data_IF_600579181298
#
_entry.id   IF_600579181298
#
_cell.length_a   1.000
_cell.length_b   1.000
_cell.length_c   1.000
_cell.angle_alpha   90.00
_cell.angle_beta   90.00
_cell.angle_gamma   90.00
#
_symmetry.space_group_name_H-M   'P 1'
#
loop_
_entity.id
_entity.type
_entity.pdbx_description
1 polymer ?
#
# COMPACT_ATOMS: atom_id res chain seq x y z
N UNK A 1 6.55 -10.53 9.16
CA UNK A 1 6.96 -10.63 8.21
C UNK A 1 7.55 -12.14 7.68
N UNK A 2 7.40 -12.07 6.51
CA UNK A 2 8.54 -13.54 5.95
C UNK A 2 10.07 -13.61 6.39
N UNK A 3 10.48 -12.21 6.58
CA UNK A 3 11.83 -11.73 7.28
C UNK A 3 12.02 -11.96 8.70
N UNK A 4 11.02 -11.32 9.31
CA UNK A 4 10.71 -12.36 11.16
C UNK A 4 10.77 -13.26 10.83
N UNK A 5 10.20 -14.47 10.27
CA UNK A 5 10.37 -15.70 10.12
C UNK A 5 11.41 -16.36 9.05
N UNK A 6 12.68 -15.53 9.18
CA UNK A 6 14.13 -15.96 9.06
C UNK A 6 14.22 -16.30 7.19
N UNK A 7 12.89 -15.60 6.30
CA UNK A 7 12.58 -16.21 4.69
C UNK A 7 14.22 -14.94 4.49
N UNK A 8 14.74 -15.28 3.25
CA UNK A 8 15.59 -14.44 2.17
C UNK A 8 14.78 -13.78 1.62
N UNK A 9 15.37 -12.73 1.77
CA UNK A 9 14.52 -11.54 0.62
C UNK A 9 14.30 -11.83 -0.96
N UNK A 10 14.73 -12.60 -1.45
CA UNK A 10 14.85 -13.26 -2.77
C UNK A 10 13.21 -13.64 -2.51
N UNK A 11 12.77 -14.74 -1.56
CA UNK A 11 11.39 -15.63 -1.38
C UNK A 11 10.32 -14.33 -1.41
N UNK A 12 11.01 -13.21 -0.81
CA UNK A 12 10.12 -12.07 -0.35
C UNK A 12 9.63 -11.07 -1.77
N UNK A 13 10.80 -10.99 -2.61
CA UNK A 13 10.61 -10.52 -3.59
C UNK A 13 9.94 -10.86 -4.82
N UNK A 14 10.11 -12.48 -4.75
CA UNK A 14 9.41 -13.33 -5.88
C UNK A 14 7.71 -13.36 -5.23
N UNK A 15 7.44 -13.59 -4.25
CA UNK A 15 5.90 -13.43 -3.55
C UNK A 15 5.21 -11.92 -3.97
N UNK A 16 5.84 -10.71 -3.91
CA UNK A 16 5.46 -9.40 -4.04
C UNK A 16 5.70 -9.06 -5.25
N UNK A 17 6.23 -9.44 -6.69
CA UNK A 17 6.83 -8.81 -7.64
C UNK A 17 7.93 -7.71 -7.31
N UNK A 18 8.90 -7.90 -6.65
CA UNK A 18 9.60 -6.66 -6.44
C UNK A 18 11.36 -7.86 -6.81
N UNK A 19 12.29 -7.06 -7.13
CA UNK A 19 13.60 -7.26 -7.25
C UNK A 19 14.33 -7.18 -5.52
N UNK A 20 14.73 -8.48 -5.43
CA UNK A 20 15.33 -8.74 -4.53
C UNK A 20 16.63 -7.26 -3.40
N UNK A 21 16.77 -6.34 -4.34
CA UNK A 21 17.62 -4.85 -3.55
C UNK A 21 16.73 -3.91 -3.00
N UNK A 22 15.74 -4.21 -4.07
CA UNK A 22 14.30 -3.66 -3.10
C UNK A 22 13.93 -3.85 -1.67
N UNK A 23 13.75 -5.15 -1.60
CA UNK A 23 13.05 -5.68 -1.02
C UNK A 23 14.04 -5.64 0.20
N UNK A 24 15.68 -5.49 0.37
CA UNK A 24 16.72 -5.30 1.55
C UNK A 24 16.69 -4.03 1.71
N UNK A 25 16.67 -2.90 0.64
CA UNK A 25 16.60 -1.65 0.93
C UNK A 25 15.13 -1.18 2.08
N UNK A 26 14.13 -1.78 1.29
CA UNK A 26 13.23 -1.77 2.35
C UNK A 26 13.13 -1.85 3.55
N UNK A 27 13.61 -2.98 3.78
CA UNK A 27 13.78 -3.43 4.97
C UNK A 27 15.25 -2.85 6.10
N UNK A 28 16.27 -2.53 5.25
CA UNK A 28 16.96 -1.45 5.90
C UNK A 28 16.53 -0.32 6.81
N UNK A 29 15.91 0.44 5.64
CA UNK A 29 14.86 1.20 6.01
C UNK A 29 14.22 1.53 7.29
N UNK A 30 13.35 0.39 7.51
CA UNK A 30 12.31 0.36 8.07
C UNK A 30 13.04 0.06 9.65
N UNK A 31 14.15 -0.97 9.26
CA UNK A 31 14.83 -1.09 10.90
C UNK A 31 15.74 -0.10 11.55
N UNK A 32 15.77 1.36 11.10
CA UNK A 32 16.77 2.29 11.06
C UNK A 32 15.27 3.14 11.64
N UNK A 33 14.49 3.33 10.57
CA UNK A 33 13.40 4.68 11.10
C UNK A 33 12.12 3.93 11.65
N UNK A 34 11.85 2.31 12.10
CA UNK A 34 11.04 2.12 12.85
C UNK A 34 9.72 2.73 12.04
N UNK A 35 9.53 3.41 10.78
CA UNK A 35 8.27 3.64 10.35
C UNK A 35 7.88 2.84 8.86
N UNK A 36 6.80 2.28 8.78
CA UNK A 36 5.72 1.51 7.86
C UNK A 36 5.33 2.95 6.94
N UNK A 37 5.69 4.50 7.15
CA UNK A 37 4.89 5.29 6.26
C UNK A 37 6.07 6.04 5.65
N UNK A 38 5.87 6.23 4.22
CA UNK A 38 6.96 6.81 3.55
C UNK A 38 6.85 8.56 4.09
N UNK A 39 7.87 9.49 4.58
CA UNK A 39 7.94 10.79 5.22
C UNK A 39 6.65 11.56 4.29
N UNK A 40 6.19 11.30 3.20
CA UNK A 40 5.36 12.14 2.77
C UNK A 40 3.85 12.08 2.80
N UNK A 41 3.33 11.61 4.06
CA UNK A 41 2.18 11.78 4.89
C UNK A 41 0.80 11.04 4.18
N UNK A 42 1.37 10.28 2.73
CA UNK A 42 0.32 9.44 2.79
C UNK A 42 -0.66 10.27 1.21
N UNK A 43 -1.68 10.13 0.97
CA UNK A 43 -2.79 10.91 -0.07
C UNK A 43 -3.44 11.55 1.32
N UNK A 44 -3.91 12.64 0.52
CA UNK A 44 -4.22 13.63 1.10
C UNK A 44 -5.73 13.78 0.44
N UNK A 45 -6.76 13.36 1.77
CA UNK A 45 -8.23 13.34 0.98
C UNK A 45 -8.62 14.65 0.22
N UNK A 46 -9.02 14.43 -0.58
CA UNK A 46 -9.58 16.12 -1.78
C UNK A 46 -10.99 16.15 -1.28
N UNK A 47 -11.66 15.20 -1.09
CA UNK A 47 -12.90 15.30 -0.75
C UNK A 47 -13.53 15.58 0.51
N UNK A 48 -14.56 16.49 0.83
CA UNK A 48 -14.95 17.12 2.14
C UNK A 48 -15.86 15.71 2.98
N UNK A 49 -16.21 16.11 3.74
CA UNK A 49 -17.04 14.83 4.10
C UNK A 49 -17.99 14.59 4.45
N UNK A 50 -19.13 15.37 3.00
CA UNK A 50 -20.53 15.53 2.61
C UNK A 50 -19.96 14.88 1.71
N UNK A 51 -19.55 15.30 0.30
CA UNK A 51 -18.88 14.71 -0.91
C UNK A 51 -18.35 13.24 -0.62
N UNK A 52 -18.03 12.84 0.03
CA UNK A 52 -17.58 11.12 0.93
C UNK A 52 -18.99 10.40 0.81
N UNK A 53 -19.59 11.38 1.81
CA UNK A 53 -20.92 10.38 2.06
C UNK A 53 -21.64 10.20 1.40
N UNK A 54 -22.02 11.29 0.15
CA UNK A 54 -22.43 11.29 -1.26
C UNK A 54 -22.27 9.93 -2.27
N UNK A 55 -20.42 10.34 -2.50
CA UNK A 55 -19.65 9.32 -2.99
C UNK A 55 -19.98 7.63 -2.59
N UNK A 56 -19.79 7.32 -1.23
CA UNK A 56 -20.25 6.05 -0.52
C UNK A 56 -21.67 5.75 -0.95
N UNK A 57 -23.02 6.49 -0.63
CA UNK A 57 -24.11 6.04 -1.38
C UNK A 57 -24.26 5.87 -2.61
N UNK A 58 -23.92 6.94 -3.25
CA UNK A 58 -23.79 6.45 -4.76
C UNK A 58 -23.12 5.14 -5.45
N UNK A 59 -21.78 4.89 -4.71
CA UNK A 59 -21.01 3.69 -5.25
C UNK A 59 -21.83 2.25 -4.39
N UNK A 60 -22.64 2.66 -3.15
CA UNK A 60 -23.74 1.52 -2.98
C UNK A 60 -24.61 1.28 -3.70
N UNK A 61 -25.28 2.18 -5.03
CA UNK A 61 -26.53 1.84 -5.72
C UNK A 61 -26.12 1.49 -6.96
N UNK A 62 -24.83 1.51 -7.35
CA UNK A 62 -24.68 2.27 -8.78
C UNK A 62 -23.21 1.30 -8.64
N UNK A 63 -23.54 0.45 -9.69
CA UNK A 63 -22.28 -0.80 -10.25
C UNK A 63 -21.46 0.20 -11.67
N UNK A 64 -20.32 0.10 -11.29
CA UNK A 64 -19.69 1.25 -12.72
C UNK A 64 -19.05 -0.10 -13.50
N UNK A 65 -20.05 -0.72 -14.28
CA UNK A 65 -19.06 -1.22 -15.61
C UNK A 65 -18.52 -0.87 -16.65
N UNK A 66 -17.71 -1.06 -16.92
CA UNK A 66 -16.67 -0.60 -18.07
C UNK A 66 -17.11 -1.07 -19.06
N UNK A 67 -17.57 0.09 -19.84
CA UNK A 67 -18.13 -0.02 -21.54
C UNK A 67 -16.93 -0.54 -22.57
N UNK A 68 -16.92 -1.96 -22.65
CA UNK A 68 -16.05 -2.56 -23.46
C UNK A 68 -16.48 -2.20 -24.73
#
# INVERSE_FOLDING_TARGET
MLVDKGGPFRKIGEALFLDEETVSKHFDEYCETKKLSIPTGGSQRKLSPAQTTELIQHLKEKTYTKRT
#
